data_IF_214463507315
#
_entry.id   IF_214463507315
#
_cell.length_a   1.000
_cell.length_b   1.000
_cell.length_c   1.000
_cell.angle_alpha   90.00
_cell.angle_beta   90.00
_cell.angle_gamma   90.00
#
_symmetry.space_group_name_H-M   'P 1'
#
loop_
_entity.id
_entity.type
_entity.pdbx_description
1 polymer ?
#
# COMPACT_ATOMS: atom_id res chain seq x y z
N UNK A 1 14.41 -7.65 14.31
CA UNK A 1 14.78 -6.27 13.91
C UNK A 1 12.53 -6.54 13.80
N UNK A 2 12.40 -5.33 14.46
CA UNK A 2 11.12 -4.91 14.05
C UNK A 2 10.36 -4.97 12.43
N UNK A 3 9.78 -5.65 11.54
CA UNK A 3 8.83 -5.29 10.58
C UNK A 3 7.71 -4.51 10.59
N UNK A 4 8.01 -3.80 9.38
CA UNK A 4 6.50 -2.45 9.35
C UNK A 4 5.29 -3.42 9.63
N UNK A 5 4.39 -2.31 10.20
CA UNK A 5 3.35 -2.63 10.38
C UNK A 5 2.31 -1.64 10.42
N UNK A 6 0.89 -2.01 10.20
CA UNK A 6 0.11 -0.81 9.76
C UNK A 6 -0.67 -0.66 11.28
N UNK A 7 -1.43 0.75 11.94
CA UNK A 7 -2.09 0.98 13.12
C UNK A 7 -2.76 2.42 12.05
N UNK A 8 -3.46 2.57 12.51
CA UNK A 8 -4.95 3.33 12.47
C UNK A 8 -5.24 3.84 13.71
N UNK A 9 -5.49 5.20 13.88
CA UNK A 9 -6.17 6.16 14.44
C UNK A 9 -6.81 7.60 13.70
N UNK A 10 -7.86 7.69 14.33
CA UNK A 10 -8.89 9.43 13.99
C UNK A 10 -9.14 10.01 14.91
N UNK A 11 -8.10 11.11 14.79
CA UNK A 11 -8.17 12.32 15.40
C UNK A 11 -8.93 13.82 15.12
N UNK A 12 -9.08 14.48 16.23
CA UNK A 12 -10.17 15.41 15.38
C UNK A 12 -10.06 16.42 14.31
N UNK A 13 -8.95 16.70 14.94
CA UNK A 13 -7.78 17.68 13.75
C UNK A 13 -6.54 17.44 13.68
N UNK A 14 -5.57 18.43 12.77
CA UNK A 14 -4.33 18.38 12.32
C UNK A 14 -3.53 18.76 13.82
N UNK A 15 -4.13 19.66 14.70
CA UNK A 15 -3.62 20.00 16.13
C UNK A 15 -3.39 19.35 16.95
N UNK A 16 -3.91 18.06 16.79
CA UNK A 16 -4.25 16.95 17.85
C UNK A 16 -2.40 15.65 16.86
N UNK A 17 -2.23 16.18 16.46
CA UNK A 17 -1.44 15.48 15.53
C UNK A 17 0.45 15.23 16.33
N UNK A 18 0.72 14.19 16.47
CA UNK A 18 1.66 14.41 17.34
C UNK A 18 2.64 12.68 17.92
N UNK A 19 3.50 13.36 18.41
CA UNK A 19 4.20 11.93 18.28
C UNK A 19 3.51 11.04 19.74
N UNK A 20 2.55 11.12 20.61
CA UNK A 20 1.99 10.08 21.39
C UNK A 20 0.82 9.64 20.64
N UNK A 21 -0.21 10.68 19.60
CA UNK A 21 -0.57 9.54 19.11
C UNK A 21 -0.47 8.60 17.92
N UNK A 22 0.63 9.20 17.32
CA UNK A 22 1.35 8.22 16.47
C UNK A 22 1.77 6.84 16.56
N UNK A 23 2.49 6.76 17.97
CA UNK A 23 2.77 5.80 18.83
C UNK A 23 1.73 5.15 20.04
N UNK A 24 0.80 5.94 20.41
CA UNK A 24 -0.29 4.47 20.92
C UNK A 24 -1.50 3.83 19.59
N UNK A 25 -0.93 5.00 18.40
CA UNK A 25 -2.59 4.32 17.66
C UNK A 25 -2.45 2.65 17.39
N UNK A 26 -3.79 2.47 17.78
CA UNK A 26 -4.06 0.92 17.82
C UNK A 26 -3.49 0.56 16.50
N UNK A 27 -2.77 -0.99 17.15
CA UNK A 27 -2.39 -1.52 15.46
C UNK A 27 -3.71 -2.81 14.81
N UNK A 28 -3.48 -2.44 13.46
CA UNK A 28 -4.68 -2.53 12.84
C UNK A 28 -4.07 -3.96 11.55
N UNK A 29 -2.96 -3.87 11.17
CA UNK A 29 -2.32 -4.82 10.50
C UNK A 29 -1.34 -5.49 10.98
N UNK A 30 -0.98 -6.74 11.07
CA UNK A 30 0.16 -7.30 11.81
C UNK A 30 0.33 -8.13 10.81
N UNK A 31 1.64 -7.99 9.92
CA UNK A 31 1.87 -9.41 8.57
C UNK A 31 2.18 -10.18 9.75
N UNK A 32 2.79 -11.77 8.39
CA UNK A 32 3.58 -12.52 8.89
C UNK A 32 5.18 -12.25 9.49
N UNK A 33 5.92 -13.29 10.15
CA UNK A 33 6.74 -12.94 10.68
C UNK A 33 8.12 -12.57 9.59
N UNK A 34 7.83 -12.76 8.65
CA UNK A 34 8.71 -12.34 7.33
C UNK A 34 8.12 -11.24 6.33
N UNK A 35 7.09 -10.60 7.08
CA UNK A 35 6.44 -10.05 5.93
C UNK A 35 6.58 -8.52 6.57
N UNK A 36 6.42 -7.15 5.19
CA UNK A 36 6.17 -6.00 6.07
C UNK A 36 5.59 -5.08 5.30
N UNK A 37 4.62 -4.24 5.25
CA UNK A 37 3.97 -3.59 4.62
C UNK A 37 3.92 -1.75 5.39
N UNK A 38 3.45 -0.92 4.62
CA UNK A 38 2.60 0.35 4.75
C UNK A 38 1.54 1.15 4.07
N UNK A 39 1.15 2.45 4.23
CA UNK A 39 0.28 2.98 4.15
C UNK A 39 1.14 3.79 2.58
N UNK A 40 0.41 4.21 1.21
CA UNK A 40 1.34 4.69 0.77
C UNK A 40 0.25 6.13 0.26
N UNK A 41 -1.15 5.40 0.08
CA UNK A 41 -2.33 6.67 -0.28
C UNK A 41 -3.77 6.21 0.27
N UNK A 42 -4.59 7.13 0.86
CA UNK A 42 -5.65 6.69 1.27
C UNK A 42 -7.12 7.28 0.11
N UNK A 43 -8.11 6.83 0.22
CA UNK A 43 -9.07 7.97 -0.64
C UNK A 43 -10.27 7.53 0.74
N UNK A 44 -11.14 8.68 0.58
CA UNK A 44 -12.79 8.55 0.99
C UNK A 44 -13.89 7.79 -0.29
N UNK A 45 -14.58 6.35 0.15
CA UNK A 45 -14.97 5.61 -0.64
C UNK A 45 -16.56 6.49 -0.27
N UNK A 46 -17.45 6.30 -1.64
CA UNK A 46 -19.00 6.33 -1.57
C UNK A 46 -19.61 6.24 -0.27
N UNK A 47 -19.32 5.00 0.08
CA UNK A 47 -19.89 4.03 1.35
C UNK A 47 -19.31 4.58 2.83
N UNK A 48 -18.97 6.00 2.83
CA UNK A 48 -17.60 5.87 4.09
C UNK A 48 -16.46 5.51 4.80
N UNK A 49 -16.22 4.49 3.94
CA UNK A 49 -14.98 3.96 4.07
C UNK A 49 -14.01 4.50 3.21
N UNK A 50 -12.88 4.08 3.84
CA UNK A 50 -11.58 4.17 3.37
C UNK A 50 -10.99 3.01 2.64
N UNK A 51 -10.57 3.61 1.38
CA UNK A 51 -9.51 2.59 0.68
C UNK A 51 -8.63 3.14 0.88
N UNK A 52 -7.37 2.14 1.01
CA UNK A 52 -6.10 1.94 1.33
C UNK A 52 -5.31 1.47 0.45
N UNK A 53 -4.28 2.27 -0.68
CA UNK A 53 -3.51 1.96 -1.29
C UNK A 53 -2.70 1.86 -0.64
N UNK A 54 -1.37 0.67 -0.70
CA UNK A 54 -0.19 0.60 -0.01
C UNK A 54 0.48 -0.34 -0.46
N UNK A 55 1.87 -1.09 0.40
CA UNK A 55 2.26 -2.02 -0.44
C UNK A 55 2.60 -3.42 0.83
N UNK A 56 2.56 -4.10 0.43
CA UNK A 56 3.42 -5.24 1.81
C UNK A 56 4.16 -6.04 0.72
N UNK A 57 5.55 -6.52 1.89
CA UNK A 57 7.11 -6.70 0.98
C UNK A 57 7.31 -7.93 2.15
N UNK A 58 8.58 -9.13 1.24
CA UNK A 58 8.99 -9.36 1.64
C UNK A 58 10.62 -9.54 1.11
N UNK A 59 11.33 -10.36 2.07
CA UNK A 59 13.22 -11.01 1.11
C UNK A 59 12.89 -12.20 1.22
N UNK A 60 13.78 -12.63 0.14
CA UNK A 60 14.47 -14.06 -0.04
C UNK A 60 15.07 -14.23 0.43
N UNK A 61 15.47 -15.54 0.47
CA UNK A 61 17.21 -15.89 1.31
C UNK A 61 18.08 -15.55 0.43
N UNK A 62 18.35 -15.07 -0.69
CA UNK A 62 19.47 -14.27 -1.76
C UNK A 62 19.27 -13.05 -1.21
N UNK A 63 18.40 -12.02 -0.05
CA UNK A 63 18.34 -10.75 -0.29
C UNK A 63 17.73 -10.11 -0.84
N UNK A 64 16.82 -10.33 -2.09
CA UNK A 64 16.31 -10.14 -3.11
C UNK A 64 14.79 -9.11 -2.34
N UNK A 65 14.49 -8.27 -2.90
CA UNK A 65 13.37 -7.59 -2.07
C UNK A 65 12.07 -7.93 -3.57
N UNK A 66 10.95 -8.48 -2.65
CA UNK A 66 9.56 -8.44 -3.27
C UNK A 66 8.64 -7.64 -2.50
N UNK A 67 8.19 -6.16 -3.27
CA UNK A 67 7.13 -5.13 -2.99
C UNK A 67 5.86 -5.16 -3.83
N UNK A 68 4.67 -5.41 -3.18
CA UNK A 68 3.72 -6.11 -4.09
C UNK A 68 2.10 -4.83 -3.44
N UNK A 69 2.21 -3.82 -4.86
CA UNK A 69 0.89 -3.14 -4.57
C UNK A 69 -0.32 -3.38 -3.80
N UNK A 70 -0.52 -2.69 -2.90
CA UNK A 70 -1.98 -3.70 -2.23
C UNK A 70 -2.98 -2.79 -1.97
N UNK A 71 -4.19 -3.64 -1.86
CA UNK A 71 -5.30 -2.87 -0.88
C UNK A 71 -6.08 -3.17 -0.06
N UNK A 72 -7.13 -2.29 0.34
CA UNK A 72 -8.11 -2.65 1.69
C UNK A 72 -8.93 -1.59 1.79
N UNK A 73 -9.68 -2.00 2.51
CA UNK A 73 -10.91 -1.09 3.13
C UNK A 73 -10.39 -0.77 4.49
N UNK A 74 -11.01 0.06 4.94
CA UNK A 74 -11.69 0.66 6.17
C UNK A 74 -12.48 1.30 6.92
N UNK A 75 -13.36 0.61 7.75
CA UNK A 75 -14.78 1.75 8.43
C UNK A 75 -14.20 2.11 9.52
N UNK A 76 -13.90 3.38 9.58
CA UNK A 76 -12.89 4.29 10.61
C UNK A 76 -13.81 4.75 11.85
N UNK A 77 -15.24 3.91 11.57
CA UNK A 77 -16.01 4.13 12.94
C UNK A 77 -15.55 3.17 14.14
N UNK A 78 -14.95 2.04 13.33
CA UNK A 78 -14.99 0.79 14.40
C UNK A 78 -13.89 -0.33 13.67
N UNK A 79 -12.88 0.48 13.17
CA UNK A 79 -11.57 -0.10 12.60
C UNK A 79 -12.17 -1.56 11.82
N UNK A 80 -13.03 -2.23 11.45
CA UNK A 80 -13.11 -3.21 10.60
C UNK A 80 -12.41 -3.11 9.36
N UNK A 81 -11.47 -3.88 8.85
CA UNK A 81 -10.77 -3.82 7.69
C UNK A 81 -11.45 -5.00 6.19
N UNK A 82 -11.46 -4.86 5.49
CA UNK A 82 -11.02 -6.04 4.36
C UNK A 82 -9.94 -6.74 4.91
N UNK A 83 -10.15 -7.91 3.80
CA UNK A 83 -8.40 -8.34 3.66
C UNK A 83 -8.00 -7.88 2.70
N UNK A 84 -6.58 -8.10 2.98
CA UNK A 84 -5.81 -7.44 2.09
C UNK A 84 -5.58 -8.29 0.66
N UNK A 85 -5.65 -7.40 -0.78
CA UNK A 85 -5.37 -8.02 -1.84
C UNK A 85 -4.54 -7.20 -2.63
N UNK A 86 -3.21 -8.13 -3.41
CA UNK A 86 -2.40 -7.60 -3.35
C UNK A 86 -2.63 -7.65 -5.77
N UNK A 87 -2.44 -6.03 -5.80
CA UNK A 87 -3.57 -5.87 -7.25
C UNK A 87 -1.95 -5.70 -8.19
N UNK A 88 -1.39 -6.00 -7.87
CA UNK A 88 -0.10 -5.67 -9.09
C UNK A 88 1.65 -6.50 -8.72
N UNK A 89 1.56 -7.00 -9.87
CA UNK A 89 3.14 -8.25 -9.58
C UNK A 89 4.10 -7.49 -10.52
N UNK A 90 5.73 -7.83 -10.11
CA UNK A 90 6.70 -7.07 -11.27
C UNK A 90 6.93 -7.75 -12.84
N UNK A 91 6.32 -8.91 -12.79
CA UNK A 91 6.05 -9.67 -14.07
C UNK A 91 4.70 -9.02 -14.43
N UNK A 92 3.69 -8.40 -14.43
CA UNK A 92 2.88 -7.73 -15.42
C UNK A 92 3.30 -6.71 -16.06
N UNK A 93 4.20 -6.23 -15.86
CA UNK A 93 5.29 -5.07 -16.65
C UNK A 93 5.96 -5.27 -16.87
N UNK A 94 6.12 -4.59 -18.29
CA UNK A 94 7.63 -4.56 -19.28
C UNK A 94 8.70 -4.77 -18.17
N UNK A 95 9.57 -5.66 -19.20
CA UNK A 95 10.97 -5.46 -18.07
C UNK A 95 11.69 -4.21 -18.91
N UNK A 96 12.81 -3.97 -17.07
CA UNK A 96 12.88 -2.45 -17.74
C UNK A 96 14.08 -2.64 -16.04
N UNK A 97 14.74 -1.29 -16.06
CA UNK A 97 15.46 -0.91 -15.23
C UNK A 97 15.79 -0.92 -13.76
N UNK A 98 16.66 -1.17 -13.11
CA UNK A 98 16.26 -1.08 -11.40
C UNK A 98 17.79 -0.53 -11.23
N UNK A 99 17.67 0.11 -9.49
CA UNK A 99 18.68 0.37 -9.23
C UNK A 99 19.93 -0.37 -8.98
N UNK A 100 19.31 -1.77 -8.72
CA UNK A 100 20.22 -2.93 -8.37
C UNK A 100 19.66 -3.93 -8.01
N UNK A 101 20.55 -5.06 -8.08
CA UNK A 101 20.01 -6.36 -8.38
C UNK A 101 18.50 -6.41 -7.57
N UNK A 102 18.80 -6.38 -5.87
CA UNK A 102 17.87 -6.80 -4.98
C UNK A 102 16.33 -6.08 -5.27
N UNK A 103 16.45 -4.69 -5.79
CA UNK A 103 15.01 -4.36 -6.32
C UNK A 103 14.66 -5.00 -7.17
N UNK A 104 15.09 -5.71 -8.26
CA UNK A 104 14.48 -6.22 -9.65
C UNK A 104 12.63 -6.22 -9.20
N UNK A 105 12.30 -6.89 -8.05
CA UNK A 105 10.90 -7.33 -8.15
C UNK A 105 10.51 -6.62 -6.90
N UNK A 106 10.96 -4.95 -6.62
CA UNK A 106 10.13 -3.66 -6.37
C UNK A 106 9.26 -3.07 -7.26
N UNK A 107 8.26 -3.00 -6.44
CA UNK A 107 6.72 -1.93 -6.78
C UNK A 107 6.29 -1.46 -5.83
N UNK A 108 6.66 0.30 -5.68
CA UNK A 108 6.21 0.81 -5.00
C UNK A 108 5.07 2.07 -5.40
N UNK A 109 4.21 1.75 -4.91
CA UNK A 109 2.68 3.04 -4.87
C UNK A 109 2.81 4.17 -5.06
N UNK A 110 2.75 4.93 -5.51
CA UNK A 110 2.57 6.49 -5.97
C UNK A 110 1.44 6.82 -5.54
N UNK A 111 0.71 6.45 -6.36
CA UNK A 111 -0.74 6.68 -5.64
C UNK A 111 -1.63 6.28 -6.38
N UNK A 112 -3.13 6.59 -7.04
CA UNK A 112 -4.09 6.36 -7.77
C UNK A 112 -5.32 7.33 -8.11
N UNK A 113 -5.89 7.06 -9.57
CA UNK A 113 -6.90 7.83 -9.66
C UNK A 113 -7.99 6.96 -9.86
N UNK A 114 -9.01 7.64 -9.57
CA UNK A 114 -10.49 6.83 -10.44
C UNK A 114 -10.93 7.46 -11.67
N UNK A 115 -11.37 6.84 -12.95
CA UNK A 115 -12.11 7.51 -13.98
C UNK A 115 -12.96 7.51 -14.27
N UNK A 116 -13.35 7.88 -14.79
CA UNK A 116 -15.29 8.44 -15.35
C UNK A 116 -15.56 7.04 -15.68
N UNK A 117 -14.83 6.30 -16.03
CA UNK A 117 -15.43 4.47 -16.43
C UNK A 117 -15.41 3.84 -15.55
N UNK A 118 -15.09 4.04 -14.09
CA UNK A 118 -15.19 2.92 -12.84
C UNK A 118 -13.95 2.94 -12.81
N UNK A 119 -12.98 2.65 -13.65
CA UNK A 119 -10.95 2.06 -13.60
C UNK A 119 -10.56 2.89 -12.72
N UNK A 120 -9.41 2.44 -12.29
CA UNK A 120 -8.35 3.24 -11.94
C UNK A 120 -6.87 3.01 -12.39
N UNK A 121 -6.75 4.23 -12.52
CA UNK A 121 -5.09 4.83 -12.87
C UNK A 121 -3.96 4.51 -11.98
N UNK A 122 -3.38 3.52 -11.72
CA UNK A 122 -2.60 3.39 -10.33
C UNK A 122 -0.98 3.66 -10.80
N UNK A 123 -0.41 4.55 -10.36
CA UNK A 123 0.73 5.03 -10.21
C UNK A 123 2.00 4.32 -9.60
N UNK A 124 2.84 3.77 -10.05
CA UNK A 124 3.82 2.95 -9.01
C UNK A 124 5.62 3.53 -9.72
N UNK A 125 6.41 3.36 -8.80
CA UNK A 125 7.82 3.25 -9.11
C UNK A 125 8.46 1.58 -9.27
N UNK A 126 9.60 1.73 -10.06
CA UNK A 126 9.39 0.15 -10.20
C UNK A 126 11.35 0.21 -10.53
N UNK A 127 11.75 -0.72 -9.54
CA UNK A 127 13.09 -1.07 -9.06
C UNK A 127 13.54 0.25 -8.68
N UNK A 128 13.24 1.53 -7.62
CA UNK A 128 13.48 2.60 -7.74
C UNK A 128 14.29 3.03 -8.93
N UNK A 129 13.66 3.17 -10.25
CA UNK A 129 14.53 3.51 -11.34
C UNK A 129 13.41 4.11 -12.76
N UNK A 130 12.43 3.54 -12.44
CA UNK A 130 11.13 3.46 -13.55
C UNK A 130 10.00 3.94 -12.90
N UNK A 131 9.40 4.51 -13.21
CA UNK A 131 7.51 5.10 -12.89
C UNK A 131 6.49 4.37 -13.70
N UNK A 132 5.69 4.03 -13.79
CA UNK A 132 4.46 3.40 -14.34
C UNK A 132 3.32 3.86 -14.21
N UNK A 133 2.39 4.35 -15.08
CA UNK A 133 1.27 4.68 -15.00
C UNK A 133 -0.09 3.36 -15.77
N UNK A 134 -0.77 2.43 -15.15
CA UNK A 134 -1.50 1.35 -15.57
C UNK A 134 -2.93 1.64 -15.15
N UNK A 135 -3.62 1.51 -15.62
CA UNK A 135 -5.23 1.15 -16.32
C UNK A 135 -5.90 -0.33 -15.28
N UNK A 136 -6.63 -0.03 -14.38
CA UNK A 136 -6.75 -1.42 -13.66
C UNK A 136 -8.36 -1.47 -13.23
N UNK A 137 -8.84 -2.32 -13.33
CA UNK A 137 -10.00 -2.39 -12.68
C UNK A 137 -9.99 -2.26 -11.19
N UNK A 138 -11.27 -1.17 -10.87
CA UNK A 138 -10.93 -0.72 -9.64
C UNK A 138 -11.30 -1.84 -8.29
N UNK A 139 -9.76 -1.88 -7.50
CA UNK A 139 -9.90 -2.97 -6.78
C UNK A 139 -10.76 -2.72 -5.17
N UNK A 140 -11.45 -1.56 -5.02
CA UNK A 140 -12.67 -1.12 -3.90
C UNK A 140 -13.39 -1.17 -4.30
N UNK A 141 -14.09 -1.26 -5.60
CA UNK A 141 -15.42 -2.26 -5.28
C UNK A 141 -16.00 -3.73 -5.22
#
# INVERSE_FOLDING_TARGET
MNLGKISFLVINSLDELNKKEIYDAPLLINFSKSEWGGTNEIQLLDNKKIGVLGHIAKRDKNNSLYYYPMVFTINPKNMKHSKIKIILKRGQLPQGESKNEKLVNVIFPGGSEINNDGTINLYVGVGDAEAYKIKIKNPFL
#
